data_IF_508422329034
#
_entry.id   IF_508422329034
#
_cell.length_a   1.000
_cell.length_b   1.000
_cell.length_c   1.000
_cell.angle_alpha   90.00
_cell.angle_beta   90.00
_cell.angle_gamma   90.00
#
_symmetry.space_group_name_H-M   'P 1'
#
loop_
_entity.id
_entity.type
_entity.pdbx_description
1 polymer ?
#
# COMPACT_ATOMS: atom_id res chain seq x y z
N UNK A 1 38.05 54.39 12.09
CA UNK A 1 35.95 54.11 12.76
C UNK A 1 35.53 53.30 11.54
N UNK A 2 35.83 52.17 10.96
CA UNK A 2 35.53 52.10 9.55
C UNK A 2 35.87 49.98 9.32
N UNK A 3 36.17 49.16 10.55
CA UNK A 3 36.11 48.38 10.59
C UNK A 3 35.16 47.54 11.38
N UNK A 4 33.99 48.23 11.94
CA UNK A 4 32.54 47.57 12.50
C UNK A 4 31.47 47.81 11.42
N UNK A 5 31.43 48.53 10.07
CA UNK A 5 30.78 48.57 9.35
C UNK A 5 30.50 47.39 8.41
N UNK A 6 32.06 46.48 8.11
CA UNK A 6 32.18 45.69 7.49
C UNK A 6 31.68 44.15 7.84
N UNK A 7 31.66 44.00 9.20
CA UNK A 7 30.85 42.79 9.97
C UNK A 7 29.43 42.59 10.07
N UNK A 8 28.79 43.80 9.46
CA UNK A 8 27.40 43.91 9.76
C UNK A 8 26.78 43.38 8.38
N UNK A 9 27.54 43.22 7.18
CA UNK A 9 26.72 42.97 5.95
C UNK A 9 27.54 41.66 5.78
N UNK A 10 27.54 40.61 6.61
CA UNK A 10 28.36 39.22 6.50
C UNK A 10 26.84 38.27 6.98
N UNK A 11 26.00 39.02 7.25
CA UNK A 11 25.46 38.18 8.70
C UNK A 11 23.91 37.46 7.98
N UNK A 12 23.55 38.09 6.38
CA UNK A 12 22.71 37.57 5.76
C UNK A 12 22.80 36.67 5.17
N UNK A 13 23.21 35.26 5.26
CA UNK A 13 23.33 33.78 4.94
C UNK A 13 21.61 33.51 4.49
N UNK A 14 21.80 33.96 3.22
CA UNK A 14 20.54 33.02 2.40
C UNK A 14 20.32 31.97 2.55
N UNK A 15 19.21 31.11 3.25
CA UNK A 15 19.43 30.40 3.41
C UNK A 15 18.63 29.72 2.18
N UNK A 16 19.48 28.73 1.46
CA UNK A 16 19.10 28.53 -0.33
C UNK A 16 17.36 28.20 0.01
N UNK A 17 17.27 28.83 -0.93
CA UNK A 17 15.50 28.79 -1.40
C UNK A 17 15.65 27.52 -1.97
N UNK A 18 14.45 26.47 -0.85
CA UNK A 18 14.57 25.40 -1.76
C UNK A 18 12.98 25.60 -2.52
N UNK A 19 13.37 25.17 -4.04
CA UNK A 19 12.56 25.23 -5.23
C UNK A 19 11.33 24.86 -4.70
N UNK A 20 10.43 25.59 -4.83
CA UNK A 20 9.17 25.06 -4.19
C UNK A 20 8.68 23.42 -4.00
N UNK A 21 8.69 23.16 -5.88
CA UNK A 21 8.55 21.82 -6.37
C UNK A 21 9.27 21.13 -5.12
N UNK A 22 10.50 21.16 -5.05
CA UNK A 22 11.68 20.10 -4.47
C UNK A 22 10.78 19.67 -2.66
N UNK A 23 10.43 21.01 -2.34
CA UNK A 23 9.56 21.00 -0.68
C UNK A 23 8.44 19.88 -1.16
N UNK A 24 7.28 20.57 -2.10
CA UNK A 24 6.02 19.79 -2.15
C UNK A 24 6.46 18.21 -2.40
N UNK A 25 6.71 17.87 -3.32
CA UNK A 25 7.66 16.11 -3.68
C UNK A 25 8.06 15.66 -2.28
N UNK A 26 8.76 16.37 -1.41
CA UNK A 26 9.32 16.11 0.10
C UNK A 26 7.90 15.82 1.04
N UNK A 27 6.98 17.15 1.09
CA UNK A 27 5.63 16.53 1.51
C UNK A 27 4.74 15.72 1.36
N UNK A 28 4.90 15.34 -0.12
CA UNK A 28 4.30 14.53 -0.53
C UNK A 28 4.38 13.27 -0.18
N UNK A 29 6.15 13.13 -0.62
CA UNK A 29 6.44 11.38 -0.03
C UNK A 29 6.36 11.17 1.62
N UNK A 30 6.83 11.89 2.15
CA UNK A 30 6.37 12.05 3.92
C UNK A 30 5.09 11.59 4.22
N UNK A 31 4.02 12.12 3.36
CA UNK A 31 2.89 12.00 3.81
C UNK A 31 2.33 11.37 3.35
N UNK A 32 2.68 10.04 1.86
CA UNK A 32 2.09 9.07 1.52
C UNK A 32 2.82 7.83 1.55
N UNK A 33 3.90 7.68 2.44
CA UNK A 33 4.67 6.57 2.20
C UNK A 33 4.06 5.97 3.26
N UNK A 34 3.49 6.11 4.88
CA UNK A 34 2.48 5.35 5.45
C UNK A 34 2.16 4.52 5.50
N UNK A 35 1.13 5.26 4.23
CA UNK A 35 0.21 4.72 3.44
C UNK A 35 0.48 3.67 2.33
N UNK A 36 1.55 3.90 1.69
CA UNK A 36 1.89 2.96 0.66
C UNK A 36 2.28 1.85 1.80
N UNK A 37 2.96 2.34 2.47
CA UNK A 37 3.51 0.64 3.15
C UNK A 37 2.83 -0.24 4.11
N UNK A 38 1.68 0.52 4.49
CA UNK A 38 0.45 0.06 5.27
C UNK A 38 0.19 -1.12 4.42
N UNK A 39 -1.08 -0.57 2.80
CA UNK A 39 -1.34 -1.00 1.80
C UNK A 39 -0.49 -1.86 1.23
N UNK A 40 0.61 -2.02 0.72
CA UNK A 40 1.36 -2.69 0.36
C UNK A 40 1.90 -3.92 1.23
N UNK A 41 1.85 -3.89 2.74
CA UNK A 41 1.98 -5.16 3.33
C UNK A 41 1.21 -5.82 3.54
N UNK A 42 -0.47 -5.14 3.23
CA UNK A 42 -2.04 -5.77 2.83
C UNK A 42 -2.28 -6.57 2.07
N UNK A 43 -1.76 -5.97 0.87
CA UNK A 43 -1.21 -6.52 -0.39
C UNK A 43 -0.92 -8.25 0.01
N UNK A 44 0.15 -8.01 0.29
CA UNK A 44 1.42 -9.11 0.74
C UNK A 44 0.22 -10.16 1.51
N UNK A 45 -0.33 -9.96 2.77
CA UNK A 45 -0.78 -10.59 3.55
C UNK A 45 -2.12 -11.03 2.56
N UNK A 46 -2.62 -10.62 1.19
CA UNK A 46 -3.61 -11.02 0.63
C UNK A 46 -3.14 -12.29 -0.46
N UNK A 47 -2.52 -13.03 -0.10
CA UNK A 47 -2.13 -14.13 -0.67
C UNK A 47 -1.95 -15.65 -0.76
N UNK A 48 -2.07 -16.34 -1.60
CA UNK A 48 -2.53 -17.58 -0.95
C UNK A 48 -1.23 -18.17 -0.28
N UNK A 49 0.13 -17.87 -0.57
CA UNK A 49 1.23 -18.11 0.44
C UNK A 49 1.46 -18.02 1.73
N UNK A 50 0.43 -16.47 2.18
CA UNK A 50 0.38 -15.96 3.50
C UNK A 50 -0.33 -17.11 4.11
N UNK A 51 -1.44 -17.19 3.65
CA UNK A 51 -2.59 -18.39 4.15
C UNK A 51 -1.70 -19.37 4.41
N UNK A 52 -1.39 -20.11 3.27
CA UNK A 52 -0.71 -21.66 4.05
C UNK A 52 0.25 -21.06 4.83
N UNK A 53 1.75 -20.33 5.05
CA UNK A 53 2.12 -19.84 6.17
C UNK A 53 1.18 -19.92 7.76
N UNK A 54 0.34 -18.86 7.61
CA UNK A 54 -0.48 -18.54 8.95
C UNK A 54 -1.40 -19.83 9.45
N UNK A 55 -2.20 -20.79 8.58
CA UNK A 55 -2.97 -21.26 8.95
C UNK A 55 -1.73 -23.15 9.24
N UNK A 56 -0.88 -22.69 8.50
CA UNK A 56 -0.08 -24.44 9.52
C UNK A 56 0.75 -23.59 10.60
N UNK A 57 1.02 -22.23 11.17
CA UNK A 57 1.47 -21.93 12.24
C UNK A 57 1.60 -22.98 13.71
N UNK A 58 2.10 -23.40 14.53
CA UNK A 58 2.17 -24.15 15.40
C UNK A 58 0.90 -22.97 16.65
N UNK A 59 0.16 -24.13 16.79
CA UNK A 59 -0.75 -23.31 17.95
C UNK A 59 -1.90 -22.42 17.40
N UNK A 60 -2.10 -22.60 16.23
CA UNK A 60 -3.53 -21.58 15.31
C UNK A 60 -4.84 -21.89 16.19
N UNK A 61 -5.31 -20.95 16.41
CA UNK A 61 -7.18 -21.18 16.96
C UNK A 61 -7.86 -22.04 16.50
N UNK A 62 -8.48 -22.80 16.75
CA UNK A 62 -9.59 -23.41 16.34
C UNK A 62 -10.77 -22.80 15.70
N UNK A 63 -11.09 -23.06 14.63
CA UNK A 63 -12.18 -22.26 13.85
C UNK A 63 -13.48 -22.32 14.90
N UNK A 64 -14.21 -20.87 15.37
CA UNK A 64 -15.45 -20.82 15.47
C UNK A 64 -17.10 -21.40 15.56
N UNK A 65 -16.90 -21.41 13.91
CA UNK A 65 -18.00 -22.52 12.99
C UNK A 65 -17.16 -23.89 12.54
N UNK A 66 -16.68 -24.06 12.84
CA UNK A 66 -15.74 -25.96 12.84
C UNK A 66 -14.77 -26.30 11.69
N UNK A 67 -14.33 -25.09 10.91
CA UNK A 67 -13.65 -25.63 9.70
C UNK A 67 -12.37 -25.93 10.58
N UNK A 68 -12.13 -26.75 9.74
CA UNK A 68 -10.62 -27.65 9.16
C UNK A 68 -9.36 -26.37 9.28
N UNK A 69 -8.53 -26.72 9.45
CA UNK A 69 -7.27 -26.08 8.54
C UNK A 69 -7.59 -26.55 7.34
N UNK A 70 -7.72 -27.64 6.75
CA UNK A 70 -7.70 -28.24 5.25
C UNK A 70 -9.10 -27.10 4.84
N UNK A 71 -9.91 -27.18 5.08
CA UNK A 71 -11.36 -26.54 4.79
C UNK A 71 -10.78 -25.12 4.67
N UNK A 72 -10.19 -24.58 5.49
CA UNK A 72 -9.63 -22.86 5.61
C UNK A 72 -8.29 -23.08 4.39
N UNK A 73 -7.20 -23.77 3.97
CA UNK A 73 -6.61 -23.96 2.76
C UNK A 73 -7.30 -23.76 1.49
N UNK A 74 -8.31 -24.83 1.45
CA UNK A 74 -9.22 -24.60 0.17
C UNK A 74 -10.53 -23.75 -0.12
N UNK A 75 -10.73 -23.22 0.93
CA UNK A 75 -11.72 -22.11 0.66
C UNK A 75 -11.13 -20.81 1.09
N UNK A 76 -10.45 -20.46 2.02
CA UNK A 76 -9.90 -18.71 1.87
C UNK A 76 -9.41 -18.33 0.79
N UNK A 77 -8.62 -19.59 -0.07
CA UNK A 77 -8.20 -18.65 -1.33
C UNK A 77 -9.50 -18.13 -2.39
N UNK A 78 -10.68 -18.29 -2.78
CA UNK A 78 -11.69 -18.15 -3.04
C UNK A 78 -12.16 -16.78 -3.19
N UNK A 79 -12.60 -16.71 -1.57
CA UNK A 79 -12.40 -14.99 -1.52
C UNK A 79 -11.24 -13.79 -1.26
N UNK A 80 -10.37 -14.22 -1.46
CA UNK A 80 -8.68 -13.17 -1.30
C UNK A 80 -9.20 -13.13 -2.79
N UNK A 81 -9.06 -14.33 -3.69
CA UNK A 81 -9.34 -14.31 -5.48
C UNK A 81 -10.04 -13.32 -5.97
N UNK A 82 -11.71 -13.23 -5.40
CA UNK A 82 -12.42 -12.40 -5.61
C UNK A 82 -12.43 -11.11 -5.48
N UNK A 83 -11.96 -10.20 -4.40
CA UNK A 83 -11.44 -9.31 -3.92
C UNK A 83 -10.53 -8.67 -4.97
N UNK A 84 -9.67 -9.63 -5.72
CA UNK A 84 -8.75 -8.93 -6.17
C UNK A 84 -8.89 -9.18 -7.84
N UNK A 85 -9.72 -10.14 -8.21
CA UNK A 85 -10.82 -10.35 -9.82
C UNK A 85 -11.64 -9.08 -10.15
N UNK A 86 -11.93 -9.22 -11.52
CA UNK A 86 -12.66 -9.07 -11.92
C UNK A 86 -14.38 -9.84 -12.02
N UNK A 87 -14.36 -10.99 -11.10
CA UNK A 87 -15.28 -11.82 -11.12
C UNK A 87 -16.73 -11.55 -10.66
N UNK A 88 -17.92 -11.57 -11.43
CA UNK A 88 -18.83 -11.86 -10.68
C UNK A 88 -19.09 -11.91 -9.13
N UNK A 89 -20.01 -11.94 -8.20
CA UNK A 89 -20.59 -12.26 -7.32
C UNK A 89 -21.01 -13.78 -6.77
N UNK A 90 -21.37 -14.13 -8.03
CA UNK A 90 -22.17 -16.09 -8.55
C UNK A 90 -20.67 -16.51 -8.03
N UNK A 91 -19.47 -16.02 -8.25
CA UNK A 91 -17.94 -16.62 -8.43
C UNK A 91 -17.88 -17.32 -6.78
N UNK A 92 -18.67 -16.54 -5.69
CA UNK A 92 -18.29 -17.00 -4.36
C UNK A 92 -19.79 -17.50 -4.09
N UNK A 93 -20.99 -16.89 -4.96
CA UNK A 93 -22.44 -17.52 -4.71
C UNK A 93 -22.46 -19.18 -4.99
N UNK A 94 -21.88 -19.28 -6.09
CA UNK A 94 -21.81 -21.04 -6.90
C UNK A 94 -21.11 -21.70 -6.07
N UNK A 95 -20.38 -21.28 -4.46
CA UNK A 95 -19.83 -22.16 -4.19
C UNK A 95 -20.61 -23.19 -2.99
N UNK A 96 -20.64 -24.14 -2.57
CA UNK A 96 -21.07 -24.80 -2.13
C UNK A 96 -20.10 -26.17 -1.03
N UNK A 97 -20.70 -26.35 0.10
CA UNK A 97 -19.90 -27.23 1.02
C UNK A 97 -20.08 -28.52 0.22
N UNK A 98 -19.84 -29.81 0.83
CA UNK A 98 -19.36 -31.56 0.49
C UNK A 98 -21.02 -31.38 0.20
N UNK A 99 -21.76 -31.55 1.05
CA UNK A 99 -23.25 -31.42 1.46
C UNK A 99 -24.34 -30.94 0.53
N UNK A 100 -23.56 -30.02 -0.30
CA UNK A 100 -24.86 -29.29 -1.34
C UNK A 100 -25.09 -28.06 -0.81
N UNK A 101 -24.75 -27.66 0.44
CA UNK A 101 -25.26 -26.13 0.71
C UNK A 101 -24.19 -25.03 0.87
N UNK A 102 -25.50 -24.51 0.42
CA UNK A 102 -24.03 -23.01 -0.02
C UNK A 102 -23.52 -22.62 0.87
N UNK A 103 -22.22 -21.87 0.33
CA UNK A 103 -20.91 -21.42 1.59
C UNK A 103 -21.12 -19.83 2.45
N UNK A 104 -21.76 -19.01 1.32
CA UNK A 104 -21.95 -18.09 1.37
C UNK A 104 -23.69 -17.83 1.46
N UNK A 105 -24.32 -17.30 2.68
CA UNK A 105 -25.55 -16.82 2.42
C UNK A 105 -25.85 -15.41 1.96
N UNK A 106 -26.63 -14.81 1.29
CA UNK A 106 -27.25 -13.97 0.83
C UNK A 106 -27.10 -12.40 1.12
N UNK A 107 -26.79 -12.58 2.77
CA UNK A 107 -25.90 -11.40 3.18
C UNK A 107 -24.61 -10.97 3.40
N UNK A 108 -23.71 -12.22 3.59
CA UNK A 108 -22.08 -12.22 3.54
C UNK A 108 -21.99 -12.30 1.54
N UNK A 109 -22.93 -12.30 0.93
CA UNK A 109 -22.45 -12.08 -0.61
C UNK A 109 -22.35 -10.53 -1.00
N UNK A 110 -23.48 -9.89 -0.33
CA UNK A 110 -23.81 -8.67 -0.49
C UNK A 110 -22.41 -7.94 0.19
N UNK A 111 -22.28 -8.33 1.41
CA UNK A 111 -21.06 -7.83 2.33
C UNK A 111 -20.12 -7.86 1.43
N UNK A 112 -19.88 -9.03 0.61
CA UNK A 112 -18.86 -9.12 0.06
C UNK A 112 -18.38 -8.43 -0.79
N UNK A 113 -19.26 -8.19 -2.02
CA UNK A 113 -19.36 -7.23 -2.79
C UNK A 113 -18.63 -5.27 -2.17
N UNK A 114 -18.85 -5.14 -0.97
CA UNK A 114 -18.82 -3.81 -0.40
C UNK A 114 -17.29 -3.75 -0.14
N UNK A 115 -17.02 -5.49 0.41
CA UNK A 115 -15.58 -5.55 0.36
C UNK A 115 -14.67 -5.54 -0.47
N UNK A 116 -15.00 -5.98 -1.61
CA UNK A 116 -14.56 -6.06 -2.94
C UNK A 116 -13.96 -4.61 -3.26
N UNK A 117 -15.40 -3.69 -3.55
CA UNK A 117 -15.08 -2.30 -3.80
C UNK A 117 -14.16 -1.17 -3.02
N UNK A 118 -13.95 -1.44 -1.40
CA UNK A 118 -13.31 -1.22 -0.89
C UNK A 118 -11.95 -1.13 -1.38
N UNK A 119 -11.68 -2.72 -1.27
CA UNK A 119 -10.01 -3.03 -1.87
C UNK A 119 -9.55 -3.12 -2.80
N UNK A 120 -10.44 -2.78 -3.94
CA UNK A 120 -9.35 -2.43 -5.12
C UNK A 120 -9.78 -0.88 -5.35
N UNK A 121 -10.77 0.06 -4.47
CA UNK A 121 -10.20 1.24 -5.11
C UNK A 121 -9.43 1.46 -3.58
N UNK A 122 -9.02 1.13 -2.15
CA UNK A 122 -7.99 1.42 -1.88
C UNK A 122 -6.33 0.96 -2.02
N UNK A 123 -6.35 -0.20 -3.65
CA UNK A 123 -4.66 -0.44 -3.97
C UNK A 123 -5.15 0.13 -5.27
N UNK A 124 -5.99 0.60 -5.94
CA UNK A 124 -5.88 1.44 -6.83
C UNK A 124 -5.76 3.04 -6.71
N UNK A 125 -5.86 3.58 -5.76
CA UNK A 125 -5.25 4.63 -4.87
C UNK A 125 -3.74 4.61 -4.58
N UNK A 126 -3.42 3.81 -4.14
CA UNK A 126 -2.26 3.45 -3.79
C UNK A 126 -1.39 2.91 -4.87
N UNK A 127 -1.58 2.60 -6.19
CA UNK A 127 -0.62 2.42 -7.20
C UNK A 127 -0.62 3.43 -8.15
N UNK A 128 -1.80 4.34 -7.85
CA UNK A 128 -1.84 6.29 -8.58
C UNK A 128 -0.37 6.74 -8.09
N UNK A 129 -0.83 6.68 -6.48
CA UNK A 129 -0.13 7.27 -5.64
C UNK A 129 1.55 7.01 -5.51
N UNK A 130 1.68 5.91 -5.37
CA UNK A 130 3.04 4.98 -5.75
C UNK A 130 3.83 5.61 -7.01
N UNK A 131 3.08 5.61 -8.51
CA UNK A 131 3.71 6.05 -9.11
C UNK A 131 4.15 7.04 -9.51
N UNK A 132 3.32 8.34 -8.68
CA UNK A 132 3.81 9.69 -8.53
C UNK A 132 5.19 9.60 -7.34
N UNK A 133 5.01 8.89 -6.49
CA UNK A 133 6.23 8.84 -5.55
C UNK A 133 7.37 8.04 -6.13
N UNK A 134 7.29 7.50 -7.08
CA UNK A 134 8.47 7.23 -7.57
C UNK A 134 8.91 7.84 -8.89
N UNK A 135 8.05 9.11 -9.24
CA UNK A 135 8.28 9.83 -10.32
C UNK A 135 9.18 11.21 -9.33
N UNK A 136 8.10 11.46 -8.13
CA UNK A 136 9.13 12.44 -7.03
C UNK A 136 10.46 12.01 -6.85
N UNK A 137 10.99 10.67 -6.53
CA UNK A 137 11.97 10.13 -5.89
C UNK A 137 12.75 10.46 -7.15
N UNK A 138 12.34 10.16 -8.41
CA UNK A 138 13.03 9.85 -9.84
C UNK A 138 14.15 11.52 -9.90
N UNK A 139 12.82 11.90 -10.01
CA UNK A 139 13.45 14.15 -10.22
C UNK A 139 14.25 14.49 -9.01
N UNK A 140 13.84 14.11 -7.82
CA UNK A 140 14.72 14.45 -6.88
C UNK A 140 16.37 13.99 -6.75
N UNK A 141 16.40 12.43 -7.17
CA UNK A 141 17.72 12.32 -7.65
C UNK A 141 18.31 12.90 -8.63
N UNK A 142 17.87 13.13 -9.56
CA UNK A 142 18.62 13.87 -10.53
C UNK A 142 18.55 14.81 -10.83
N UNK A 143 17.88 16.10 -9.76
CA UNK A 143 18.54 17.29 -9.45
C UNK A 143 19.22 16.97 -8.53
N UNK A 144 19.95 16.43 -8.10
CA UNK A 144 21.08 15.90 -6.78
C UNK A 144 21.89 16.04 -7.67
N UNK A 145 22.01 14.96 -8.48
CA UNK A 145 23.45 14.05 -9.59
C UNK A 145 24.09 15.61 -10.25
N UNK A 146 22.90 15.86 -10.54
CA UNK A 146 23.06 17.58 -11.76
C UNK A 146 23.91 18.84 -10.75
N UNK A 147 23.26 18.59 -9.22
CA UNK A 147 24.50 19.50 -8.59
C UNK A 147 25.59 19.36 -8.18
N UNK A 148 26.10 17.77 -8.06
CA UNK A 148 27.24 17.52 -7.79
C UNK A 148 28.09 17.47 -8.71
N UNK A 149 27.75 17.23 -10.10
CA UNK A 149 28.65 17.49 -11.37
C UNK A 149 29.05 19.24 -11.37
N UNK A 150 28.34 20.16 -11.13
CA UNK A 150 28.82 21.19 -11.56
C UNK A 150 29.89 21.79 -9.64
N UNK A 151 29.86 21.26 -8.87
CA UNK A 151 30.53 21.44 -7.92
C UNK A 151 31.79 20.92 -8.09
N UNK A 152 32.24 19.80 -9.32
CA UNK A 152 33.69 19.46 -9.35
C UNK A 152 34.34 19.55 -10.83
N UNK A 153 33.86 20.65 -11.70
CA UNK A 153 34.27 21.50 -12.45
C UNK A 153 34.59 22.90 -12.50
#
# INVERSE_FOLDING_TARGET
>A
MTETTTFYIQSKQSRPAVRPVVWVARLYLTLVFPLLLTLIAARLLMTPAFLAFEYNRPGFPADFYGFTREDRLNYAPYAIEYMLNGADISYLGDLTFPNGAPLYNARELIHMVDVKVVTQLAFGVVFVAGLIAVGAITYLGRSTARRAHLRRG
#
